data_IF_983730304239
#
_entry.id   IF_983730304239
#
_cell.length_a   1.000
_cell.length_b   1.000
_cell.length_c   1.000
_cell.angle_alpha   90.00
_cell.angle_beta   90.00
_cell.angle_gamma   90.00
#
_symmetry.space_group_name_H-M   'P 1'
#
loop_
_entity.id
_entity.type
_entity.pdbx_description
1 polymer ?
#
# COMPACT_ATOMS: atom_id res chain seq x y z
N UNK A 1 -15.94 -18.44 0.17
CA UNK A 1 -14.25 -17.86 0.33
C UNK A 1 -13.35 -18.93 -1.01
N UNK A 2 -13.24 -18.36 -2.06
CA UNK A 2 -12.22 -19.24 -2.95
C UNK A 2 -10.94 -19.21 -2.29
N UNK A 3 -10.17 -19.95 -3.45
CA UNK A 3 -8.71 -20.07 -2.74
C UNK A 3 -8.06 -18.89 -2.98
N UNK A 4 -8.01 -18.25 -3.72
CA UNK A 4 -7.39 -16.66 -3.91
C UNK A 4 -7.79 -15.52 -2.84
N UNK A 5 -9.09 -15.79 -2.38
CA UNK A 5 -9.60 -15.16 -0.99
C UNK A 5 -8.79 -15.27 0.08
N UNK A 6 -8.96 -16.25 0.28
CA UNK A 6 -7.96 -17.16 1.09
C UNK A 6 -6.55 -16.27 1.34
N UNK A 7 -5.41 -16.69 0.20
CA UNK A 7 -4.41 -16.66 -0.13
C UNK A 7 -4.41 -15.11 0.38
N UNK A 8 -4.80 -14.14 -0.02
CA UNK A 8 -5.15 -13.04 -0.34
C UNK A 8 -5.46 -12.39 1.64
N UNK A 9 -6.25 -12.93 2.07
CA UNK A 9 -6.39 -13.09 4.05
C UNK A 9 -4.69 -13.40 4.24
N UNK A 10 -4.52 -14.44 3.96
CA UNK A 10 -2.90 -14.95 4.82
C UNK A 10 -1.85 -13.39 4.11
N UNK A 11 -2.00 -13.25 3.35
CA UNK A 11 -1.30 -12.34 2.57
C UNK A 11 -1.35 -11.23 3.71
N UNK A 12 -2.69 -10.62 4.25
CA UNK A 12 -2.79 -9.52 4.63
C UNK A 12 -2.60 -9.90 6.65
N UNK A 13 -2.61 -10.94 6.78
CA UNK A 13 -1.74 -11.21 8.36
C UNK A 13 -0.47 -11.47 7.85
N UNK A 14 0.42 -11.73 6.98
CA UNK A 14 1.70 -11.62 6.48
C UNK A 14 2.20 -10.30 6.79
N UNK A 15 1.52 -9.24 6.09
CA UNK A 15 1.47 -7.93 5.47
C UNK A 15 1.62 -6.93 7.32
N UNK A 16 0.51 -7.36 7.58
CA UNK A 16 0.46 -6.86 9.40
C UNK A 16 1.40 -7.33 10.55
N UNK A 17 1.96 -8.33 10.53
CA UNK A 17 3.22 -9.36 11.58
C UNK A 17 4.63 -8.88 10.94
N UNK A 18 4.44 -8.78 9.20
CA UNK A 18 5.89 -8.35 9.16
C UNK A 18 6.68 -7.56 10.39
N UNK A 19 8.21 -7.72 10.45
CA UNK A 19 8.82 -7.03 11.86
C UNK A 19 8.43 -5.46 11.10
N UNK A 20 8.14 -4.87 11.96
CA UNK A 20 8.09 -3.54 11.85
C UNK A 20 9.15 -2.26 12.66
N UNK A 21 9.53 -0.96 12.40
CA UNK A 21 10.69 -0.44 13.78
C UNK A 21 10.07 -0.54 14.73
N UNK A 22 10.71 -0.23 15.88
CA UNK A 22 10.49 -0.39 17.19
C UNK A 22 9.19 -1.14 17.54
N UNK A 23 8.60 -2.08 16.57
CA UNK A 23 7.55 -2.91 16.46
C UNK A 23 6.34 -2.29 17.04
N UNK A 24 5.98 -0.96 16.30
CA UNK A 24 5.18 0.18 16.36
C UNK A 24 4.51 -0.19 14.78
N UNK A 25 2.95 -0.73 14.09
CA UNK A 25 2.59 -1.41 13.47
C UNK A 25 1.70 -0.19 13.14
N UNK A 26 2.08 0.61 11.63
CA UNK A 26 0.86 1.73 11.12
C UNK A 26 0.28 1.43 9.87
N UNK A 27 1.03 0.11 9.66
CA UNK A 27 0.33 -0.59 8.36
C UNK A 27 -1.24 -0.64 8.62
N UNK A 28 -2.39 -0.87 7.26
CA UNK A 28 -3.31 -0.86 7.76
C UNK A 28 -3.23 -2.01 6.15
N UNK A 29 -4.36 -3.03 6.47
CA UNK A 29 -4.60 -3.62 5.19
C UNK A 29 -6.28 -3.93 5.19
N UNK A 30 -6.09 -3.97 4.22
CA UNK A 30 -7.79 -4.43 3.60
C UNK A 30 -8.12 -5.27 2.22
N UNK A 31 -8.64 -6.42 2.18
CA UNK A 31 -8.87 -7.52 1.03
C UNK A 31 -9.99 -6.92 0.66
N UNK A 32 -9.94 -6.65 -1.03
CA UNK A 32 -11.02 -7.05 -1.54
C UNK A 32 -11.39 -7.59 -2.70
N UNK A 33 -12.52 -7.90 -2.99
CA UNK A 33 -13.21 -9.23 -3.60
C UNK A 33 -14.61 -8.97 -4.15
N UNK A 34 -14.93 -9.73 -5.17
CA UNK A 34 -16.10 -9.63 -6.30
C UNK A 34 -16.60 -8.08 -6.59
N UNK A 35 -17.25 -7.32 -6.08
CA UNK A 35 -18.22 -6.81 -7.16
C UNK A 35 -17.20 -5.15 -6.43
N UNK A 36 -16.34 -5.01 -5.50
CA UNK A 36 -15.85 -4.16 -5.19
C UNK A 36 -14.32 -3.83 -6.16
N UNK A 37 -14.00 -4.77 -6.82
CA UNK A 37 -13.18 -4.78 -7.48
C UNK A 37 -13.40 -4.06 -8.61
N UNK A 38 -14.48 -4.24 -9.47
CA UNK A 38 -14.86 -3.20 -10.20
C UNK A 38 -15.41 -1.91 -10.04
N UNK A 39 -15.81 -1.91 -8.94
CA UNK A 39 -15.77 -0.08 -8.92
C UNK A 39 -14.43 0.69 -8.53
N UNK A 40 -13.65 -0.38 -8.18
CA UNK A 40 -11.99 -0.06 -8.05
C UNK A 40 -11.51 0.53 -9.48
N UNK A 41 -11.46 -0.77 -10.29
CA UNK A 41 -11.61 -0.46 -11.78
C UNK A 41 -12.07 0.91 -12.06
N UNK A 42 -13.18 0.79 -12.02
CA UNK A 42 -13.85 1.80 -12.98
C UNK A 42 -13.27 3.05 -12.14
N UNK A 43 -13.27 3.49 -10.93
CA UNK A 43 -12.30 4.39 -10.02
C UNK A 43 -10.98 4.97 -10.46
N UNK A 44 -10.15 3.95 -11.17
CA UNK A 44 -8.88 3.76 -11.51
C UNK A 44 -8.89 4.25 -12.92
N UNK A 45 -9.74 4.20 -13.30
CA UNK A 45 -10.27 4.12 -15.25
C UNK A 45 -10.65 6.06 -15.15
N UNK A 46 -11.56 6.18 -13.96
CA UNK A 46 -11.82 7.61 -14.00
C UNK A 46 -10.49 8.25 -13.73
N UNK A 47 -10.09 8.06 -12.72
CA UNK A 47 -9.21 9.02 -12.18
C UNK A 47 -7.60 9.01 -13.35
N UNK A 48 -7.37 8.25 -14.16
CA UNK A 48 -6.37 8.26 -15.47
C UNK A 48 -7.16 8.97 -16.56
N UNK A 49 -8.49 9.51 -16.68
CA UNK A 49 -8.52 10.05 -17.92
C UNK A 49 -8.66 11.42 -17.26
N UNK A 50 -9.19 11.37 -16.25
CA UNK A 50 -9.22 12.87 -15.58
C UNK A 50 -7.94 13.95 -15.13
N UNK A 51 -6.85 13.04 -14.91
CA UNK A 51 -5.36 13.44 -14.85
C UNK A 51 -4.92 13.00 -15.96
N UNK A 52 -5.13 12.92 -17.01
CA UNK A 52 -4.31 12.16 -18.19
C UNK A 52 -3.12 11.54 -17.81
N UNK A 53 -2.70 10.88 -16.69
CA UNK A 53 -1.74 9.77 -16.35
C UNK A 53 -2.04 8.81 -17.00
N UNK A 54 -0.79 7.65 -17.42
CA UNK A 54 -0.72 6.85 -17.89
C UNK A 54 -1.05 5.02 -17.11
N UNK A 55 -1.41 4.63 -18.47
CA UNK A 55 -1.38 3.21 -17.71
C UNK A 55 -2.54 3.06 -16.61
N UNK A 56 -3.21 3.99 -16.17
CA UNK A 56 -4.61 3.81 -15.76
C UNK A 56 -5.59 2.58 -16.06
N UNK A 57 -5.56 3.12 -17.35
CA UNK A 57 -6.65 1.97 -18.32
C UNK A 57 -6.12 0.87 -18.56
N UNK A 58 -5.18 0.08 -18.50
CA UNK A 58 -3.92 -1.02 -18.42
C UNK A 58 -4.65 -1.37 -16.81
N UNK A 59 -3.54 -1.11 -15.78
CA UNK A 59 -4.31 -1.44 -14.96
C UNK A 59 -5.53 -1.56 -14.26
N UNK A 60 -6.39 -0.62 -14.26
CA UNK A 60 -7.93 -0.77 -14.49
C UNK A 60 -8.13 -2.50 -14.57
N UNK A 61 -8.35 -2.42 -16.33
CA UNK A 61 -8.42 -3.67 -16.98
C UNK A 61 -8.03 -4.81 -15.93
N UNK A 62 -6.68 -4.63 -15.89
CA UNK A 62 -6.10 -5.74 -14.41
C UNK A 62 -7.01 -5.86 -13.55
N UNK A 63 -7.04 -5.10 -12.74
CA UNK A 63 -8.16 -5.19 -11.45
C UNK A 63 -8.93 -5.55 -12.03
N UNK A 64 -9.85 -5.50 -12.60
CA UNK A 64 -11.08 -5.66 -13.23
C UNK A 64 -10.99 -7.21 -13.31
N UNK A 65 -10.38 -8.22 -13.46
CA UNK A 65 -9.87 -9.06 -14.03
C UNK A 65 -9.17 -10.00 -13.31
N UNK A 66 -8.47 -10.02 -11.82
CA UNK A 66 -8.57 -10.25 -10.94
C UNK A 66 -9.55 -10.81 -9.60
N UNK A 67 -9.33 -11.91 -9.41
CA UNK A 67 -10.34 -12.77 -8.12
C UNK A 67 -9.77 -11.68 -6.67
N UNK A 68 -8.77 -10.88 -6.40
CA UNK A 68 -8.66 -10.01 -5.57
C UNK A 68 -7.66 -9.13 -5.35
N UNK A 69 -8.18 -8.11 -4.47
CA UNK A 69 -6.83 -7.10 -4.35
C UNK A 69 -6.35 -6.72 -3.20
N UNK A 70 -5.29 -7.08 -2.55
CA UNK A 70 -5.08 -6.20 -1.08
C UNK A 70 -4.64 -4.87 -1.19
N UNK A 71 -5.52 -4.42 -0.50
CA UNK A 71 -4.02 -3.04 -0.13
C UNK A 71 -3.86 -2.93 1.39
N UNK A 72 -2.78 -2.62 0.98
CA UNK A 72 -1.53 -2.29 1.99
C UNK A 72 -1.12 -0.94 1.95
N UNK A 73 -1.29 0.18 3.22
CA UNK A 73 -1.34 1.57 3.50
C UNK A 73 -0.71 1.90 4.74
N UNK A 74 -0.05 2.64 5.10
CA UNK A 74 0.55 3.91 6.08
C UNK A 74 -0.86 4.40 7.02
N UNK A 75 -1.37 4.20 7.85
CA UNK A 75 -2.05 5.24 8.61
C UNK A 75 -1.77 5.83 9.58
N UNK A 76 -1.67 7.46 9.93
CA UNK A 76 -1.27 8.13 10.69
C UNK A 76 -0.37 7.91 11.46
N UNK A 77 1.10 7.32 10.68
CA UNK A 77 2.43 6.58 11.32
C UNK A 77 3.21 8.09 11.57
N UNK A 78 3.63 7.81 13.01
CA UNK A 78 4.35 8.82 13.72
C UNK A 78 5.95 8.69 13.34
N UNK A 79 6.92 9.31 13.34
CA UNK A 79 8.52 9.35 13.20
C UNK A 79 9.00 8.72 14.31
N UNK A 80 9.76 7.65 14.20
CA UNK A 80 11.02 6.64 14.91
C UNK A 80 11.72 7.48 16.06
N UNK A 81 11.81 9.03 15.88
CA UNK A 81 12.91 9.86 16.42
C UNK A 81 13.83 9.27 16.74
N UNK A 82 14.40 9.07 15.29
CA UNK A 82 16.04 9.07 15.59
C UNK A 82 17.22 10.23 15.38
N UNK A 83 16.14 11.27 15.14
CA UNK A 83 16.78 12.09 14.00
C UNK A 83 17.92 11.94 13.32
N UNK A 84 17.47 11.46 12.52
CA UNK A 84 18.62 10.96 11.62
C UNK A 84 18.45 10.78 10.06
N UNK A 85 17.76 12.32 10.10
CA UNK A 85 18.16 13.01 8.44
C UNK A 85 17.51 12.77 7.27
N UNK A 86 17.02 10.74 7.62
CA UNK A 86 16.78 10.18 6.29
C UNK A 86 15.47 9.93 5.41
N UNK A 87 14.85 11.24 6.09
CA UNK A 87 13.79 11.67 5.53
C UNK A 87 13.78 13.33 4.96
N UNK A 88 15.36 13.82 5.15
CA UNK A 88 15.61 15.04 4.22
C UNK A 88 15.21 16.22 5.07
N UNK A 89 14.71 15.91 6.83
CA UNK A 89 14.72 17.03 7.84
C UNK A 89 16.25 16.42 8.20
N UNK A 90 16.39 17.59 9.14
CA UNK A 90 17.57 17.86 10.08
C UNK A 90 17.40 17.03 11.50
N UNK A 91 15.79 17.30 11.64
CA UNK A 91 15.60 16.38 13.05
C UNK A 91 14.11 16.19 13.09
N UNK A 92 14.05 15.29 13.76
CA UNK A 92 12.32 14.82 14.26
C UNK A 92 11.78 15.80 14.03
N UNK A 93 11.74 16.71 15.07
CA UNK A 93 10.97 17.79 15.31
C UNK A 93 10.77 18.72 14.30
N UNK A 94 11.67 19.37 13.86
CA UNK A 94 11.53 19.71 12.02
C UNK A 94 10.49 19.29 10.98
N UNK A 95 10.70 17.78 10.89
CA UNK A 95 9.89 16.77 10.17
C UNK A 95 8.30 17.12 10.51
N UNK A 96 8.21 16.82 12.39
CA UNK A 96 6.61 17.12 12.62
C UNK A 96 5.45 18.11 12.64
N UNK A 97 7.02 19.28 12.32
CA UNK A 97 6.34 20.92 12.21
C UNK A 97 5.53 20.86 10.75
N UNK A 98 5.82 20.18 10.21
CA UNK A 98 6.01 20.26 8.26
C UNK A 98 4.41 20.42 8.38
N UNK A 99 3.60 21.05 7.54
CA UNK A 99 2.39 20.38 7.24
C UNK A 99 2.28 19.25 6.12
N UNK A 100 1.33 18.58 6.42
CA UNK A 100 0.64 17.40 5.60
C UNK A 100 0.32 18.21 4.15
N UNK A 101 1.28 17.46 3.19
CA UNK A 101 0.51 17.84 1.36
C UNK A 101 -0.20 16.46 1.37
N UNK A 102 -1.02 16.72 0.00
CA UNK A 102 -2.32 15.55 -0.04
C UNK A 102 -1.45 15.74 -1.69
N UNK A 103 -0.93 14.81 -2.48
CA UNK A 103 -0.66 14.42 -3.63
C UNK A 103 -1.95 13.19 -3.82
N UNK A 104 -1.00 12.30 -4.80
CA UNK A 104 -1.24 11.10 -4.70
C UNK A 104 -1.74 10.16 -3.67
N UNK A 105 -0.45 10.86 -2.77
CA UNK A 105 -0.35 10.25 -0.99
C UNK A 105 -0.28 11.58 -0.39
N UNK A 106 -0.48 11.22 0.99
CA UNK A 106 -0.34 12.52 1.86
C UNK A 106 1.62 12.17 2.28
N UNK A 107 1.86 13.30 2.17
CA UNK A 107 3.43 13.37 2.72
C UNK A 107 3.54 14.75 3.49
N UNK A 108 4.60 14.63 4.43
CA UNK A 108 5.86 13.93 3.92
C UNK A 108 5.90 12.56 5.66
N UNK A 109 6.42 11.68 4.78
CA UNK A 109 6.50 10.50 5.60
C UNK A 109 7.84 9.67 6.08
N UNK A 110 7.92 9.64 7.46
CA UNK A 110 9.13 9.09 8.05
C UNK A 110 9.91 8.12 7.08
N UNK A 111 11.04 8.04 7.08
CA UNK A 111 11.73 7.07 5.78
C UNK A 111 11.66 5.53 6.52
N UNK A 112 11.70 5.55 7.48
CA UNK A 112 11.71 4.18 8.67
C UNK A 112 10.68 3.71 8.61
N UNK A 113 8.80 4.64 8.06
CA UNK A 113 7.66 4.04 8.10
C UNK A 113 7.55 3.51 6.22
N UNK A 114 8.15 4.05 5.69
CA UNK A 114 8.16 3.51 4.41
C UNK A 114 9.20 2.35 4.01
N UNK A 115 10.03 2.37 4.94
CA UNK A 115 10.86 0.73 4.79
C UNK A 115 9.93 -0.26 5.79
N UNK A 116 9.02 0.10 6.51
CA UNK A 116 8.48 -0.43 7.60
C UNK A 116 7.10 -1.06 6.00
N UNK A 117 6.38 -0.40 5.77
CA UNK A 117 5.74 -0.65 4.53
C UNK A 117 6.41 -1.66 3.74
N UNK A 118 7.50 -1.15 2.78
CA UNK A 118 8.48 -1.88 2.09
C UNK A 118 8.49 -3.43 2.83
N UNK A 119 8.64 -3.54 3.96
CA UNK A 119 8.83 -5.07 4.45
C UNK A 119 7.35 -5.85 4.61
N UNK A 120 6.04 -5.18 4.77
CA UNK A 120 5.09 -5.43 4.67
C UNK A 120 4.34 -6.12 3.34
N UNK A 121 4.75 -4.96 2.12
CA UNK A 121 4.81 -5.55 0.66
C UNK A 121 5.21 -6.78 0.87
N UNK A 122 6.81 -6.62 1.32
CA UNK A 122 7.27 -7.88 0.56
C UNK A 122 7.15 -9.51 1.36
N UNK A 123 6.41 -9.02 2.18
CA UNK A 123 6.23 -10.23 3.21
C UNK A 123 4.96 -10.79 2.61
N UNK A 124 3.94 -9.86 2.20
CA UNK A 124 2.99 -10.03 1.26
C UNK A 124 3.31 -11.06 0.34
N UNK A 125 3.84 -10.60 -0.76
CA UNK A 125 4.58 -11.07 -1.89
C UNK A 125 5.06 -12.60 -1.76
N UNK A 126 5.52 -12.82 -0.48
CA UNK A 126 6.32 -13.98 -0.49
C UNK A 126 5.21 -15.17 -0.03
N UNK A 127 3.55 -14.84 0.38
CA UNK A 127 3.11 -15.52 0.95
C UNK A 127 2.59 -16.18 -0.32
N UNK A 128 1.97 -15.12 -1.18
CA UNK A 128 1.18 -15.07 -2.24
C UNK A 128 2.20 -16.45 -3.12
N UNK A 129 4.12 -16.43 -3.06
CA UNK A 129 4.52 -16.90 -4.13
C UNK A 129 4.98 -18.08 -3.87
N UNK A 130 4.79 -18.19 -2.11
CA UNK A 130 5.17 -20.21 -1.62
C UNK A 130 3.17 -20.52 -1.66
N UNK A 131 2.86 -20.36 -2.04
CA UNK A 131 1.33 -20.98 -2.40
C UNK A 131 0.77 -20.60 -4.10
N UNK A 132 1.81 -20.33 -4.90
CA UNK A 132 1.76 -20.30 -6.26
C UNK A 132 0.78 -19.30 -6.64
N UNK A 133 0.23 -18.35 -5.79
CA UNK A 133 -0.93 -17.44 -6.61
C UNK A 133 -0.14 -16.28 -7.25
N UNK A 134 -0.37 -16.30 -8.42
CA UNK A 134 -0.11 -15.14 -9.45
C UNK A 134 -0.51 -13.80 -8.87
N UNK A 135 0.52 -12.71 -8.93
CA UNK A 135 0.33 -11.26 -8.44
C UNK A 135 1.45 -10.08 -8.48
N UNK A 136 1.08 -8.93 -8.50
CA UNK A 136 1.32 -7.68 -8.96
C UNK A 136 1.77 -6.70 -7.66
N UNK A 137 2.36 -6.32 -7.55
CA UNK A 137 2.39 -4.98 -6.49
C UNK A 137 1.64 -3.49 -7.31
N UNK A 138 0.88 -2.83 -7.21
CA UNK A 138 0.47 -2.30 -8.29
C UNK A 138 0.37 -0.96 -7.51
N UNK A 139 1.11 0.05 -7.85
CA UNK A 139 0.89 1.53 -7.51
C UNK A 139 -0.08 2.40 -7.78
N UNK A 140 -1.18 1.94 -8.92
CA UNK A 140 -1.98 2.95 -9.73
C UNK A 140 -3.62 2.97 -8.54
N UNK A 141 -3.39 1.69 -7.74
CA UNK A 141 -4.04 1.04 -6.92
C UNK A 141 -4.34 1.91 -5.84
N UNK A 142 -3.10 2.02 -5.13
CA UNK A 142 -3.00 3.10 -3.99
C UNK A 142 -3.57 4.73 -4.09
N UNK A 143 -3.39 4.95 -5.81
CA UNK A 143 -4.09 6.41 -6.23
C UNK A 143 -5.27 6.54 -6.30
N UNK A 144 -6.09 5.54 -6.73
CA UNK A 144 -7.42 5.58 -7.01
C UNK A 144 -8.18 5.53 -5.91
#
# INVERSE_FOLDING_TARGET
MDGVEMVAQLMAISATTAPKSKGENFVKTRVLTGKILKELADTMLAFGQRTKKKDFDRDSKNVAESDAVLLIGLKKASVLGLDCAACGFADCKSFQKQEKESGEFVGPTCAFRLLDMGIALGSAVKTASMLNVDNRIMYRVGVA
#
